data_IF_293211189209
#
_entry.id   IF_293211189209
#
_cell.length_a   1.000
_cell.length_b   1.000
_cell.length_c   1.000
_cell.angle_alpha   90.00
_cell.angle_beta   90.00
_cell.angle_gamma   90.00
#
_symmetry.space_group_name_H-M   'P 1'
#
loop_
_entity.id
_entity.type
_entity.pdbx_description
1 polymer ?
#
# COMPACT_ATOMS: atom_id res chain seq x y z
N UNK A 1 6.82 0.84 -24.40
CA UNK A 1 6.05 -0.48 -25.08
C UNK A 1 6.39 -0.29 -26.12
N UNK A 2 7.02 -1.13 -26.61
CA UNK A 2 7.73 -1.35 -27.93
C UNK A 2 7.82 -2.35 -28.89
N UNK A 3 7.36 -2.80 -29.87
CA UNK A 3 6.53 -4.08 -30.71
C UNK A 3 7.21 -3.68 -32.06
N UNK A 4 7.74 -4.76 -32.43
CA UNK A 4 8.04 -5.54 -33.97
C UNK A 4 7.79 -4.82 -35.10
N UNK A 5 6.50 -4.14 -35.11
CA UNK A 5 6.00 -4.04 -36.25
C UNK A 5 4.81 -2.59 -35.76
N UNK A 6 5.27 -1.97 -34.65
CA UNK A 6 4.63 -0.47 -34.05
C UNK A 6 3.12 -0.71 -33.03
N UNK A 7 2.48 -0.11 -33.64
CA UNK A 7 1.32 -0.23 -32.73
C UNK A 7 -0.16 -1.02 -33.26
N UNK A 8 0.44 -1.40 -34.57
CA UNK A 8 -0.56 -2.71 -35.40
C UNK A 8 -0.61 -4.04 -34.39
N UNK A 9 -1.56 -4.32 -33.41
CA UNK A 9 -1.61 -5.27 -32.78
C UNK A 9 -2.26 -6.26 -33.69
N UNK A 10 -1.36 -7.27 -34.13
CA UNK A 10 -1.32 -8.48 -35.25
C UNK A 10 -0.53 -9.50 -34.80
N UNK A 11 -1.06 -11.05 -35.24
CA UNK A 11 -0.43 -12.04 -35.35
C UNK A 11 0.66 -12.02 -36.12
N UNK A 12 1.75 -12.49 -35.75
CA UNK A 12 2.82 -12.85 -34.61
C UNK A 12 3.49 -11.59 -33.84
N UNK A 13 2.42 -10.94 -33.61
CA UNK A 13 3.57 -9.59 -33.31
C UNK A 13 4.25 -9.86 -31.74
N UNK A 14 5.82 -9.67 -31.46
CA UNK A 14 5.91 -9.79 -30.13
C UNK A 14 6.28 -7.91 -29.59
N UNK A 15 5.78 -7.81 -28.22
CA UNK A 15 6.26 -6.60 -27.66
C UNK A 15 6.74 -6.60 -26.59
N UNK A 16 7.59 -5.74 -26.43
CA UNK A 16 8.40 -5.47 -24.92
C UNK A 16 8.03 -4.35 -24.33
N UNK A 17 8.25 -4.44 -23.17
CA UNK A 17 7.76 -4.13 -21.88
C UNK A 17 8.72 -3.45 -20.31
N UNK A 18 8.43 -2.01 -20.71
CA UNK A 18 9.74 -1.46 -19.64
C UNK A 18 8.70 -0.43 -18.88
N UNK A 19 9.23 -0.21 -17.76
CA UNK A 19 8.76 0.67 -17.03
C UNK A 19 9.60 1.97 -16.93
N UNK A 20 8.58 2.98 -16.66
CA UNK A 20 8.86 4.56 -16.52
C UNK A 20 10.08 5.17 -15.82
N UNK A 21 10.81 5.76 -16.02
CA UNK A 21 12.08 6.11 -15.67
C UNK A 21 11.46 6.41 -13.52
N UNK A 22 12.34 5.79 -12.86
CA UNK A 22 11.83 6.05 -11.23
C UNK A 22 10.94 4.69 -10.73
N UNK A 23 10.33 3.84 -11.87
CA UNK A 23 9.60 2.57 -11.40
C UNK A 23 10.57 0.58 -11.89
N UNK A 24 10.30 0.11 -11.11
CA UNK A 24 11.22 -0.89 -11.99
C UNK A 24 9.78 -2.55 -12.17
N UNK A 25 10.30 -3.20 -12.87
CA UNK A 25 9.23 -4.69 -12.60
C UNK A 25 9.39 -5.33 -11.76
N UNK A 26 8.23 -5.48 -11.26
CA UNK A 26 8.01 -6.51 -9.59
C UNK A 26 7.60 -7.95 -10.09
N UNK A 27 6.22 -7.59 -11.69
CA UNK A 27 5.92 -9.12 -11.64
C UNK A 27 5.67 -8.74 -13.27
N UNK A 28 5.08 -9.80 -13.84
CA UNK A 28 4.69 -10.14 -15.08
C UNK A 28 5.92 -10.52 -16.44
N UNK A 29 5.77 -10.28 -17.56
CA UNK A 29 6.48 -10.71 -18.74
C UNK A 29 7.11 -9.06 -19.25
N UNK A 30 8.20 -9.44 -19.59
CA UNK A 30 9.04 -7.82 -20.03
C UNK A 30 8.71 -7.90 -21.48
N UNK A 31 8.20 -9.40 -22.24
CA UNK A 31 8.09 -9.18 -23.70
C UNK A 31 6.44 -10.11 -23.91
N UNK A 32 6.02 -10.40 -25.10
CA UNK A 32 4.77 -11.14 -24.68
C UNK A 32 4.54 -11.17 -26.56
N UNK A 33 4.17 -11.80 -26.88
CA UNK A 33 3.90 -12.14 -27.77
C UNK A 33 2.07 -12.77 -28.22
N UNK A 34 1.77 -12.03 -29.44
CA UNK A 34 0.45 -11.84 -29.61
C UNK A 34 0.05 -13.51 -30.61
N UNK A 35 -0.60 -14.88 -29.92
CA UNK A 35 -1.05 -15.82 -30.20
C UNK A 35 -1.85 -16.13 -30.95
N UNK A 36 -2.25 -17.24 -32.15
CA UNK A 36 -2.96 -17.35 -33.06
C UNK A 36 -4.86 -17.67 -33.02
N UNK A 37 -4.69 -17.72 -31.70
CA UNK A 37 -6.07 -17.72 -30.79
C UNK A 37 -6.56 -16.28 -29.99
N UNK A 38 -5.73 -15.72 -30.46
CA UNK A 38 -6.14 -13.81 -30.01
C UNK A 38 -5.65 -13.83 -29.03
N UNK A 39 -4.81 -14.52 -28.11
CA UNK A 39 -4.62 -14.27 -26.70
C UNK A 39 -2.97 -13.46 -26.21
N UNK A 40 -2.30 -13.40 -26.00
CA UNK A 40 -1.46 -12.71 -25.51
C UNK A 40 -0.36 -14.25 -24.17
N UNK A 41 1.01 -14.24 -24.86
CA UNK A 41 1.73 -15.07 -23.99
C UNK A 41 2.13 -14.17 -22.88
N UNK A 42 2.07 -14.90 -21.77
CA UNK A 42 2.77 -14.52 -20.68
C UNK A 42 1.85 -13.44 -20.09
N UNK A 43 2.32 -12.62 -18.78
CA UNK A 43 1.44 -11.62 -17.84
C UNK A 43 1.67 -10.14 -18.05
N UNK A 44 0.86 -9.60 -17.94
CA UNK A 44 0.72 -7.99 -17.99
C UNK A 44 2.03 -7.93 -16.76
N UNK A 45 2.77 -7.07 -17.46
CA UNK A 45 3.91 -6.08 -16.86
C UNK A 45 3.58 -5.41 -15.72
N UNK A 46 4.34 -5.63 -14.42
CA UNK A 46 3.66 -4.74 -13.13
C UNK A 46 4.56 -3.98 -12.75
N UNK A 47 4.81 -2.61 -12.60
CA UNK A 47 5.86 -1.23 -12.59
C UNK A 47 5.24 -1.08 -11.01
N UNK A 48 6.33 -1.06 -10.40
CA UNK A 48 6.53 -0.08 -8.83
C UNK A 48 7.00 0.87 -8.83
N UNK A 49 6.72 2.14 -7.91
CA UNK A 49 7.81 3.05 -8.06
C UNK A 49 9.30 2.50 -7.04
N UNK A 50 10.39 3.21 -7.47
CA UNK A 50 11.83 2.66 -6.40
C UNK A 50 11.27 2.75 -4.93
N UNK A 51 11.93 1.35 -4.66
CA UNK A 51 11.40 0.88 -2.91
C UNK A 51 10.33 0.73 -2.35
N UNK A 52 9.32 0.72 -3.56
CA UNK A 52 8.26 -0.24 -2.98
C UNK A 52 8.15 -2.04 -3.44
N UNK A 53 7.69 -2.48 -2.70
CA UNK A 53 7.81 -3.77 -2.52
C UNK A 53 6.02 -4.06 -2.97
N UNK A 54 5.73 -5.05 -4.15
CA UNK A 54 4.58 -5.47 -4.84
C UNK A 54 4.02 -6.72 -3.87
N UNK A 55 2.84 -6.75 -3.97
CA UNK A 55 2.12 -7.59 -3.75
C UNK A 55 0.96 -8.59 -4.03
N UNK A 56 1.39 -9.34 -4.53
CA UNK A 56 0.18 -10.44 -5.79
C UNK A 56 -1.34 -10.25 -5.65
N UNK A 57 -1.57 -10.86 -4.44
CA UNK A 57 -3.37 -10.61 -4.23
C UNK A 57 -3.89 -9.53 -4.52
N UNK A 58 -2.82 -8.32 -3.75
CA UNK A 58 -3.88 -7.04 -4.05
C UNK A 58 -3.36 -6.32 -5.31
N UNK A 59 -2.13 -6.64 -5.99
CA UNK A 59 -1.78 -6.17 -7.56
C UNK A 59 -1.26 -4.63 -7.25
N UNK A 60 -1.00 -4.26 -5.38
CA UNK A 60 -0.87 -2.72 -5.23
C UNK A 60 0.82 -3.02 -4.97
N UNK A 61 1.49 -1.50 -4.86
CA UNK A 61 2.99 -1.56 -4.23
C UNK A 61 2.62 -0.85 -3.33
N UNK A 62 3.75 -0.90 -2.09
CA UNK A 62 3.44 -0.91 -0.48
C UNK A 62 5.55 -0.54 -0.52
N UNK A 63 4.96 0.58 0.61
CA UNK A 63 6.60 1.02 1.20
C UNK A 63 6.30 1.32 2.39
N UNK A 64 7.36 0.99 3.15
CA UNK A 64 7.20 1.42 4.74
C UNK A 64 8.65 2.31 5.00
N UNK A 65 8.16 4.01 5.29
CA UNK A 65 9.23 5.00 5.75
C UNK A 65 9.71 4.88 6.48
N UNK A 66 11.02 5.35 6.42
CA UNK A 66 11.79 5.47 7.74
C UNK A 66 11.82 6.42 8.60
N UNK A 67 10.79 7.33 7.73
CA UNK A 67 10.89 9.10 8.53
C UNK A 67 9.63 9.21 9.32
N UNK A 68 9.91 10.04 10.21
CA UNK A 68 9.31 10.43 11.14
C UNK A 68 8.41 11.53 10.91
N UNK A 69 7.08 11.04 11.35
CA UNK A 69 6.05 11.86 10.43
C UNK A 69 4.89 12.37 11.44
N UNK A 70 3.56 13.70 11.62
CA UNK A 70 2.49 13.37 11.90
C UNK A 70 1.61 12.67 10.87
N UNK A 71 0.43 12.05 11.30
CA UNK A 71 -0.96 11.43 10.24
C UNK A 71 -0.86 12.33 8.54
N UNK A 72 -1.34 13.35 8.85
CA UNK A 72 -1.45 14.26 7.67
C UNK A 72 -0.59 14.55 6.93
N UNK A 73 0.56 15.31 7.67
CA UNK A 73 2.43 15.06 6.67
C UNK A 73 2.29 13.33 5.76
N UNK A 74 2.26 12.47 6.54
CA UNK A 74 2.53 11.43 6.12
C UNK A 74 1.25 10.96 4.59
N UNK A 75 -0.06 11.26 4.92
CA UNK A 75 -0.81 11.25 4.08
C UNK A 75 -0.66 11.71 2.72
N UNK A 76 -0.07 13.11 3.04
CA UNK A 76 0.72 14.03 2.12
C UNK A 76 1.88 13.22 1.53
N UNK A 77 2.36 12.94 1.78
CA UNK A 77 4.00 11.94 1.29
C UNK A 77 3.01 10.83 0.16
N UNK A 78 2.20 10.34 0.92
CA UNK A 78 1.86 9.08 0.13
C UNK A 78 0.93 9.57 -1.17
N UNK A 79 0.75 10.53 -1.41
CA UNK A 79 -0.72 11.13 -1.74
C UNK A 79 0.43 11.99 -3.04
N UNK A 80 1.84 12.40 -2.62
CA UNK A 80 2.67 13.12 -3.33
C UNK A 80 3.15 11.85 -4.22
N UNK A 81 3.37 10.43 -3.68
CA UNK A 81 3.85 9.70 -4.58
C UNK A 81 2.50 8.71 -5.53
N UNK A 82 1.30 9.31 -5.55
CA UNK A 82 0.37 9.06 -6.30
C UNK A 82 -0.46 8.14 -5.89
N UNK A 83 -0.04 7.98 -4.75
CA UNK A 83 -1.11 6.60 -3.52
C UNK A 83 -1.66 7.10 -2.18
N UNK A 84 -1.89 6.17 -1.57
CA UNK A 84 -2.30 6.72 0.10
C UNK A 84 -1.76 6.31 0.82
N UNK A 85 -1.99 6.37 2.45
CA UNK A 85 -1.42 5.48 3.44
C UNK A 85 -2.28 4.29 3.15
N UNK A 86 -1.33 3.04 3.70
CA UNK A 86 -1.66 1.81 3.23
C UNK A 86 -2.97 1.00 3.88
N UNK A 87 -3.97 0.45 3.35
CA UNK A 87 -5.03 0.18 3.87
C UNK A 87 -5.10 -1.23 4.14
N UNK A 88 -4.67 -1.59 5.40
CA UNK A 88 -5.08 -3.63 5.78
C UNK A 88 -6.27 -4.01 5.60
N UNK A 89 -7.36 -4.07 4.47
CA UNK A 89 -8.30 -4.69 4.41
C UNK A 89 -8.58 -6.25 4.88
N UNK A 90 -7.58 -6.99 4.66
CA UNK A 90 -7.71 -7.90 4.74
C UNK A 90 -6.03 -8.57 5.44
N UNK A 91 -6.32 -9.64 6.42
CA UNK A 91 -5.79 -10.36 6.86
C UNK A 91 -4.46 -10.58 6.40
N UNK A 92 -4.14 -11.32 4.78
CA UNK A 92 -3.19 -11.36 4.35
C UNK A 92 -2.57 -10.12 3.75
N UNK A 93 -2.92 -8.67 3.53
CA UNK A 93 -2.31 -7.47 3.92
C UNK A 93 -1.78 -6.83 4.84
N UNK A 94 -2.78 -7.32 5.59
CA UNK A 94 -2.28 -6.88 7.28
C UNK A 94 -0.98 -7.47 8.11
N UNK A 95 -0.58 -9.14 7.44
CA UNK A 95 0.53 -9.64 7.63
C UNK A 95 1.91 -9.31 6.81
N UNK A 96 0.94 -8.66 5.09
CA UNK A 96 2.26 -8.26 4.79
C UNK A 96 3.01 -6.73 5.07
N UNK A 97 1.97 -5.85 5.35
CA UNK A 97 2.40 -4.62 5.99
C UNK A 97 3.31 -4.68 7.40
N UNK A 98 3.29 -5.79 8.10
CA UNK A 98 3.62 -5.73 9.53
C UNK A 98 5.19 -6.30 9.13
N UNK A 99 5.15 -7.20 8.01
CA UNK A 99 6.49 -7.95 7.61
C UNK A 99 7.17 -6.78 7.15
N UNK A 100 6.32 -5.96 6.17
CA UNK A 100 6.69 -4.60 5.55
C UNK A 100 7.73 -3.89 6.60
N UNK A 101 7.42 -3.39 7.68
CA UNK A 101 7.22 -2.12 8.47
C UNK A 101 8.67 -3.00 9.69
N UNK A 102 8.47 -3.99 9.83
CA UNK A 102 9.60 -5.14 10.90
C UNK A 102 10.45 -4.85 10.50
N UNK A 103 11.24 -5.20 8.64
CA UNK A 103 12.17 -4.86 7.86
C UNK A 103 12.32 -3.41 8.28
N UNK A 104 12.01 -2.14 8.24
CA UNK A 104 12.65 -1.24 8.58
C UNK A 104 12.68 -0.97 10.16
N UNK A 105 11.74 -0.97 10.73
CA UNK A 105 11.85 -0.73 12.22
C UNK A 105 10.66 -1.75 12.88
N UNK A 106 11.11 -2.83 13.64
CA UNK A 106 10.31 -3.64 14.27
C UNK A 106 10.09 -3.09 15.60
N UNK A 107 10.59 -2.03 15.72
CA UNK A 107 10.06 -1.60 17.45
C UNK A 107 9.41 0.25 17.38
N UNK A 108 9.46 0.12 16.36
CA UNK A 108 8.67 1.88 15.64
C UNK A 108 7.06 1.22 15.56
N UNK A 109 5.92 2.40 15.27
CA UNK A 109 4.99 2.43 15.46
C UNK A 109 4.59 3.32 13.78
N UNK A 110 3.93 2.41 13.37
CA UNK A 110 3.45 3.10 11.61
C UNK A 110 2.22 3.49 11.61
N UNK A 111 1.48 4.80 10.82
CA UNK A 111 0.94 4.99 10.47
C UNK A 111 0.26 3.90 9.34
N UNK A 112 -1.30 3.78 9.13
CA UNK A 112 -1.52 2.93 7.80
C UNK A 112 -2.87 4.00 7.90
N UNK A 113 -3.75 3.73 6.77
CA UNK A 113 -4.88 4.63 6.44
C UNK A 113 -6.27 4.57 6.68
N UNK A 114 -6.47 4.33 7.96
CA UNK A 114 -7.56 4.62 9.07
C UNK A 114 -7.47 5.38 10.25
N UNK A 115 -8.67 6.14 9.61
CA UNK A 115 -9.13 7.23 10.79
C UNK A 115 -10.32 7.29 11.04
N UNK A 116 -11.37 7.67 12.82
CA UNK A 116 -12.37 8.59 12.80
C UNK A 116 -12.34 9.97 13.29
N UNK A 117 -12.05 10.73 12.62
CA UNK A 117 -11.42 12.04 12.67
C UNK A 117 -12.73 12.74 12.28
N UNK A 118 -13.56 12.64 11.34
CA UNK A 118 -14.68 13.05 10.37
C UNK A 118 -15.73 13.03 12.09
N UNK A 119 -16.03 11.88 12.61
CA UNK A 119 -17.14 11.38 13.73
C UNK A 119 -16.28 10.05 14.18
N UNK A 120 -16.45 10.29 15.98
CA UNK A 120 -15.89 9.46 16.90
C UNK A 120 -16.46 7.98 16.76
N UNK A 121 -15.69 6.84 16.84
CA UNK A 121 -15.90 5.56 16.85
C UNK A 121 -16.30 5.26 15.37
N UNK A 122 -16.79 5.96 14.02
CA UNK A 122 -16.51 5.55 12.86
C UNK A 122 -15.68 5.83 11.88
N UNK A 123 -14.88 4.57 11.97
CA UNK A 123 -13.66 4.74 11.32
C UNK A 123 -13.59 4.53 9.35
N UNK A 124 -13.04 4.90 9.31
CA UNK A 124 -13.10 5.15 7.53
C UNK A 124 -11.33 5.50 6.97
N UNK A 125 -11.25 4.40 6.11
CA UNK A 125 -9.71 4.28 5.31
C UNK A 125 -9.88 5.12 4.52
N UNK A 126 -8.62 5.60 4.14
CA UNK A 126 -7.80 6.65 3.50
C UNK A 126 -8.33 6.93 1.99
N UNK A 127 -9.18 5.97 1.17
CA UNK A 127 -10.09 5.62 0.28
C UNK A 127 -11.43 5.93 0.65
N UNK A 128 -11.54 6.46 1.28
CA UNK A 128 -13.40 6.55 1.77
C UNK A 128 -14.50 5.58 2.42
N UNK A 129 -13.50 4.58 2.09
CA UNK A 129 -14.73 3.57 2.58
C UNK A 129 -14.62 3.31 3.97
N UNK A 130 -15.83 3.25 4.71
CA UNK A 130 -15.77 2.50 5.96
C UNK A 130 -15.24 1.41 6.67
N UNK A 131 -14.61 1.73 7.39
CA UNK A 131 -14.39 -0.02 8.27
C UNK A 131 -14.97 -0.83 8.03
N UNK A 132 -14.94 -1.81 7.18
CA UNK A 132 -16.12 -3.21 7.22
C UNK A 132 -15.64 -3.80 8.65
N UNK A 133 -16.30 -5.17 8.71
CA UNK A 133 -16.20 -6.44 9.57
C UNK A 133 -14.79 -6.71 9.69
N UNK A 134 -13.55 -6.76 9.14
CA UNK A 134 -12.63 -6.90 9.46
C UNK A 134 -11.72 -5.87 9.92
N UNK A 135 -11.15 -6.43 11.17
CA UNK A 135 -10.27 -5.51 11.99
C UNK A 135 -9.06 -6.11 13.17
N UNK A 136 -7.83 -5.67 12.66
CA UNK A 136 -7.11 -6.45 13.99
C UNK A 136 -6.27 -5.36 14.84
N UNK A 137 -7.61 -4.61 15.99
CA UNK A 137 -7.43 -3.73 17.04
C UNK A 137 -6.85 -5.08 18.25
N UNK A 138 -6.35 -4.20 18.65
CA UNK A 138 -5.28 -5.09 20.12
C UNK A 138 -6.57 -5.07 21.17
N UNK A 139 -6.27 -5.42 22.09
CA UNK A 139 -6.77 -5.76 23.19
C UNK A 139 -7.42 -4.31 24.12
N UNK A 140 -8.38 -3.78 24.01
CA UNK A 140 -8.76 -2.55 24.10
C UNK A 140 -9.13 -1.53 23.42
N UNK A 141 -8.79 -1.66 22.37
CA UNK A 141 -8.72 -0.78 20.90
C UNK A 141 -9.61 -0.98 20.16
N UNK A 142 -10.18 0.44 19.69
CA UNK A 142 -10.11 1.41 19.75
C UNK A 142 -10.18 1.77 21.30
N UNK A 143 -10.01 2.96 22.01
CA UNK A 143 -9.93 3.35 23.36
C UNK A 143 -10.28 4.62 23.65
N UNK A 144 -10.08 5.07 22.58
CA UNK A 144 -9.70 6.90 22.88
C UNK A 144 -9.10 7.15 24.01
N UNK A 145 -7.94 7.05 24.60
CA UNK A 145 -7.77 7.68 25.82
C UNK A 145 -7.38 8.78 25.86
N UNK A 146 -7.09 9.56 25.46
CA UNK A 146 -6.70 11.05 25.26
C UNK A 146 -8.45 12.15 24.72
N UNK A 147 -9.18 11.49 24.46
CA UNK A 147 -10.37 11.90 23.51
C UNK A 147 -9.66 12.80 22.38
N UNK A 148 -8.87 12.29 21.79
CA UNK A 148 -9.07 12.84 20.64
C UNK A 148 -7.69 11.55 19.45
N UNK A 149 -7.67 10.44 19.63
CA UNK A 149 -7.11 9.56 19.25
C UNK A 149 -7.54 9.25 17.56
N UNK A 150 -7.07 10.03 16.70
CA UNK A 150 -8.18 9.61 15.79
C UNK A 150 -7.70 8.66 14.19
N UNK A 151 -6.60 8.43 14.52
CA UNK A 151 -5.56 7.54 13.63
C UNK A 151 -5.06 6.36 14.22
N UNK A 152 -5.32 5.17 13.28
CA UNK A 152 -5.08 4.09 13.24
C UNK A 152 -3.39 3.73 12.73
N UNK A 153 -2.92 3.01 13.97
CA UNK A 153 -1.18 2.53 13.87
C UNK A 153 -1.13 0.92 14.20
N UNK A 154 0.16 0.94 13.83
CA UNK A 154 0.51 -0.70 14.30
C UNK A 154 1.44 -0.51 15.64
N UNK A 155 0.90 -1.07 16.64
CA UNK A 155 1.33 -1.32 17.78
C UNK A 155 2.66 -2.69 18.03
N UNK A 156 3.51 -2.08 18.45
CA UNK A 156 4.41 -3.16 18.14
C UNK A 156 5.04 -4.16 19.91
N UNK A 157 4.61 -3.13 20.51
CA UNK A 157 3.97 -3.93 21.88
C UNK A 157 3.08 -5.13 21.93
N UNK A 158 2.43 -5.21 21.42
CA UNK A 158 1.23 -6.14 21.24
C UNK A 158 0.70 -7.14 19.91
N UNK A 159 2.14 -7.66 19.51
CA UNK A 159 2.24 -7.84 18.18
C UNK A 159 1.86 -7.22 16.70
N UNK A 160 1.99 -6.32 16.88
CA UNK A 160 1.60 -5.02 15.84
C UNK A 160 0.07 -5.05 15.52
N UNK A 161 -0.99 -5.54 16.75
CA UNK A 161 -2.51 -5.35 16.63
C UNK A 161 -2.27 -3.60 16.17
N UNK A 162 -3.65 -3.24 15.84
CA UNK A 162 -3.60 -1.77 15.87
C UNK A 162 -4.22 -1.25 17.12
N UNK A 163 -3.87 -0.06 17.39
CA UNK A 163 -3.93 1.04 18.24
C UNK A 163 -4.59 2.29 17.48
N UNK A 164 -5.37 3.02 18.06
CA UNK A 164 -5.64 4.56 17.91
C UNK A 164 -4.74 4.99 18.69
N UNK A 165 -4.04 6.84 18.17
CA UNK A 165 -3.51 7.40 18.65
C UNK A 165 -3.94 8.73 18.77
N UNK A 166 -3.40 10.08 18.87
CA UNK A 166 -3.46 11.48 18.56
C UNK A 166 -2.72 11.30 17.11
N UNK A 167 -3.52 12.13 16.19
CA UNK A 167 -3.08 12.41 14.50
C UNK A 167 -1.59 13.11 14.44
N UNK A 168 -1.66 13.82 15.53
CA UNK A 168 -0.76 14.83 15.91
C UNK A 168 0.75 14.70 16.14
N UNK A 169 0.68 13.48 16.69
CA UNK A 169 2.09 12.76 17.08
C UNK A 169 2.99 13.01 15.60
N UNK A 170 4.46 13.21 16.24
CA UNK A 170 4.98 13.02 14.89
C UNK A 170 6.56 12.22 15.13
N UNK A 171 6.31 11.48 16.29
CA UNK A 171 7.55 10.48 16.14
C UNK A 171 7.41 9.08 15.59
N UNK A 172 6.04 8.90 14.93
CA UNK A 172 5.87 7.74 13.89
C UNK A 172 6.36 7.84 12.76
N UNK A 173 6.59 6.56 12.36
CA UNK A 173 6.50 5.90 10.93
C UNK A 173 5.25 5.51 9.84
N UNK A 174 5.24 5.42 8.67
CA UNK A 174 4.07 4.91 7.91
C UNK A 174 4.57 4.51 6.73
N UNK A 175 3.32 3.98 6.05
CA UNK A 175 3.17 2.55 5.41
C UNK A 175 2.83 4.03 4.15
N UNK A 176 3.16 3.81 3.01
CA UNK A 176 2.01 4.03 1.94
C UNK A 176 1.66 2.75 0.82
N UNK A 177 0.65 2.77 0.33
CA UNK A 177 0.32 2.16 -1.20
C UNK A 177 0.21 2.83 -1.97
N UNK A 178 0.67 2.49 -3.68
CA UNK A 178 -0.12 3.34 -4.81
C UNK A 178 -0.14 1.65 -5.80
N UNK A 179 -0.88 2.18 -6.69
CA UNK A 179 -1.99 1.21 -7.73
C UNK A 179 -0.20 1.18 -8.67
N UNK A 180 -0.76 0.18 -9.48
CA UNK A 180 0.45 -0.26 -11.09
C UNK A 180 0.01 -0.20 -12.03
#
# INVERSE_FOLDING_TARGET
MSCNHGYSFRYPETCHFSCNHGYHLYAGSTSRTCRADRTWSGSAARCCPGGYKYYQPSQLCYKAFNQQSDYTSAAATCSSGGGTLAIPRDAGINTFLINLKNAVDSKAWFWFGLTDRDQEGSWVWADGVALGHFNQWGPGRPDNATKNEDCALYWPQKDNKWSDFPCSETSLKFICQVGT
#
